data_IF_179370449530
#
_entry.id   IF_179370449530
#
_cell.length_a   1.000
_cell.length_b   1.000
_cell.length_c   1.000
_cell.angle_alpha   90.00
_cell.angle_beta   90.00
_cell.angle_gamma   90.00
#
_symmetry.space_group_name_H-M   'P 1'
#
loop_
_entity.id
_entity.type
_entity.pdbx_description
1 polymer ?
#
# COMPACT_ATOMS: atom_id res chain seq x y z
N UNK A 1 17.14 19.59 0.14
CA UNK A 1 16.29 19.65 0.88
C UNK A 1 17.06 18.61 1.55
N UNK A 2 17.02 18.58 2.88
CA UNK A 2 17.29 17.60 4.35
C UNK A 2 16.01 17.05 4.14
N UNK A 3 16.28 15.58 3.79
CA UNK A 3 15.21 14.03 4.24
C UNK A 3 16.07 13.41 5.61
N UNK A 4 14.81 13.47 6.67
CA UNK A 4 15.18 12.77 7.72
C UNK A 4 14.01 11.68 7.73
N UNK A 5 14.29 10.38 8.26
CA UNK A 5 13.76 9.07 8.06
C UNK A 5 14.09 8.66 9.93
N UNK A 6 12.71 8.37 10.53
CA UNK A 6 12.52 8.21 11.95
C UNK A 6 12.14 6.83 12.01
N UNK A 7 12.80 5.85 12.07
CA UNK A 7 12.42 4.63 11.70
C UNK A 7 11.81 4.64 13.47
N UNK A 8 11.17 2.80 13.58
CA UNK A 8 10.56 2.35 15.23
C UNK A 8 10.11 3.70 15.64
N UNK A 9 8.77 4.82 15.19
CA UNK A 9 8.21 5.76 15.54
C UNK A 9 6.89 5.53 14.85
N UNK A 10 6.08 4.66 15.48
CA UNK A 10 4.81 4.63 15.23
C UNK A 10 3.67 5.92 15.55
N UNK A 11 2.97 6.36 14.83
CA UNK A 11 1.90 7.58 15.53
C UNK A 11 1.55 6.79 15.91
N UNK A 12 0.69 7.74 17.07
CA UNK A 12 -0.94 7.30 17.77
C UNK A 12 -1.97 8.42 17.88
N UNK A 13 -1.16 9.27 17.60
CA UNK A 13 -2.52 10.98 17.79
C UNK A 13 -2.40 11.78 17.02
N UNK A 14 -3.51 12.72 16.47
CA UNK A 14 -3.89 13.71 15.91
C UNK A 14 -3.80 15.13 17.08
N UNK A 15 -3.44 15.94 16.84
CA UNK A 15 -3.54 16.99 17.53
C UNK A 15 -4.11 17.62 16.72
N UNK A 16 -5.72 17.58 17.03
CA UNK A 16 -6.90 18.82 15.89
C UNK A 16 -6.79 19.62 16.49
N UNK A 17 -7.16 21.02 16.05
CA UNK A 17 -7.19 22.29 16.88
C UNK A 17 -8.31 23.20 15.25
N UNK A 18 -9.30 23.47 15.07
CA UNK A 18 -10.48 23.81 14.63
C UNK A 18 -9.85 23.48 13.30
N UNK A 19 -9.75 22.23 12.80
CA UNK A 19 -9.88 22.02 11.34
C UNK A 19 -8.33 21.77 11.26
N UNK A 20 -7.40 22.27 11.96
CA UNK A 20 -6.09 22.19 11.64
C UNK A 20 -5.29 21.22 12.51
N UNK A 21 -3.92 20.22 12.18
CA UNK A 21 -3.27 19.44 12.90
C UNK A 21 -2.33 20.55 13.44
N UNK A 22 -1.67 20.45 14.70
CA UNK A 22 -1.48 21.51 15.17
C UNK A 22 0.25 20.40 15.25
N UNK A 23 0.00 19.30 15.80
CA UNK A 23 1.37 17.88 16.04
C UNK A 23 0.59 16.82 15.61
N UNK A 24 1.59 16.14 16.26
CA UNK A 24 1.20 14.46 16.03
C UNK A 24 2.26 13.84 17.08
N UNK A 25 1.60 13.19 17.84
CA UNK A 25 2.20 12.47 18.83
C UNK A 25 2.99 10.48 18.28
N UNK A 26 4.03 10.40 18.67
CA UNK A 26 4.00 9.26 18.88
C UNK A 26 3.91 8.38 20.02
N UNK A 27 4.39 6.95 19.63
CA UNK A 27 3.87 5.97 21.09
C UNK A 27 4.67 6.43 21.97
N UNK A 28 5.98 6.73 21.56
CA UNK A 28 7.26 7.03 22.49
C UNK A 28 6.71 8.39 23.21
N UNK A 29 5.50 8.84 22.94
CA UNK A 29 5.45 10.25 23.52
C UNK A 29 5.93 11.16 23.06
N UNK A 30 7.09 11.07 21.71
CA UNK A 30 7.74 12.37 21.25
C UNK A 30 6.65 12.95 20.28
N UNK A 31 6.65 14.23 20.25
CA UNK A 31 5.58 15.24 19.84
C UNK A 31 6.45 15.48 18.05
N UNK A 32 5.90 15.77 17.25
CA UNK A 32 6.28 16.61 15.89
C UNK A 32 5.39 17.81 15.65
N UNK A 33 5.64 18.86 15.14
CA UNK A 33 5.41 19.62 14.32
C UNK A 33 5.75 19.95 13.06
N UNK A 34 4.51 20.14 11.97
CA UNK A 34 4.79 20.42 10.79
C UNK A 34 3.81 21.67 10.45
N UNK A 35 4.12 22.62 8.89
CA UNK A 35 3.26 22.81 8.65
C UNK A 35 2.34 21.96 7.72
N UNK A 36 2.77 20.71 7.33
CA UNK A 36 1.50 20.00 6.62
C UNK A 36 2.08 18.70 6.78
N UNK A 37 0.94 17.93 6.70
CA UNK A 37 1.36 16.33 7.30
C UNK A 37 0.50 15.46 5.82
N UNK A 38 1.69 14.41 5.79
CA UNK A 38 0.75 13.82 5.11
C UNK A 38 0.66 11.83 5.26
N UNK A 39 -0.56 11.45 5.28
CA UNK A 39 -1.15 10.00 5.33
C UNK A 39 -0.76 9.03 4.40
N UNK A 40 0.51 8.47 4.76
CA UNK A 40 0.70 7.39 3.37
C UNK A 40 1.10 6.12 4.19
N UNK A 41 -0.23 5.78 4.95
CA UNK A 41 -0.16 4.76 5.84
C UNK A 41 -0.48 2.89 4.99
N UNK A 42 -1.22 3.26 4.09
CA UNK A 42 -1.41 1.97 3.12
C UNK A 42 -2.57 1.41 3.50
N UNK A 43 -2.05 0.36 4.19
CA UNK A 43 -2.92 -0.39 4.78
C UNK A 43 -3.88 0.07 5.99
N UNK A 44 -3.06 0.32 6.64
CA UNK A 44 -3.53 0.79 8.61
C UNK A 44 -4.30 2.36 8.07
N UNK A 45 -4.52 2.63 6.83
CA UNK A 45 -5.25 4.39 6.65
C UNK A 45 -6.31 4.15 7.65
N UNK A 46 -7.45 3.14 7.10
CA UNK A 46 -8.23 2.91 8.01
C UNK A 46 -8.19 3.63 9.45
N UNK A 47 -7.09 3.35 10.34
CA UNK A 47 -7.22 3.83 11.94
C UNK A 47 -7.14 5.22 12.04
N UNK A 48 -7.04 6.00 11.32
CA UNK A 48 -6.98 7.19 11.31
C UNK A 48 -8.95 8.24 11.40
N UNK A 49 -9.79 6.99 10.76
CA UNK A 49 -11.35 7.51 10.43
C UNK A 49 -11.28 7.96 11.72
N UNK A 50 -11.65 7.53 12.76
CA UNK A 50 -11.99 7.89 14.09
C UNK A 50 -11.64 9.40 14.73
N UNK A 51 -10.17 9.20 14.81
CA UNK A 51 -9.57 10.59 14.99
C UNK A 51 -9.95 12.25 14.13
N UNK A 52 -10.12 11.55 12.92
CA UNK A 52 -10.26 12.26 11.43
C UNK A 52 -11.11 13.07 11.22
N UNK A 53 -12.34 11.83 12.03
CA UNK A 53 -14.19 12.31 11.78
C UNK A 53 -13.91 11.83 10.30
N UNK A 54 -13.27 10.67 9.57
CA UNK A 54 -13.85 10.63 8.06
C UNK A 54 -13.75 9.19 8.17
N UNK A 55 -14.80 8.42 7.28
CA UNK A 55 -14.56 7.15 6.91
C UNK A 55 -13.64 6.99 5.78
N UNK A 56 -12.59 6.37 6.36
CA UNK A 56 -11.63 5.88 5.64
C UNK A 56 -11.69 4.20 4.86
N UNK A 57 -11.97 3.87 3.89
CA UNK A 57 -12.69 2.49 3.40
C UNK A 57 -11.46 1.73 2.79
N UNK A 58 -10.40 1.75 3.31
CA UNK A 58 -9.38 1.14 3.10
C UNK A 58 -9.16 0.10 3.97
N UNK A 59 -9.34 -0.94 3.08
CA UNK A 59 -9.01 -2.35 3.47
C UNK A 59 -7.60 -3.23 3.17
N UNK A 60 -6.98 -3.90 4.43
CA UNK A 60 -6.07 -5.16 4.27
C UNK A 60 -6.15 -6.03 3.34
N UNK A 61 -5.75 -6.31 2.16
CA UNK A 61 -5.86 -8.03 1.34
C UNK A 61 -4.48 -8.40 1.30
N UNK A 62 -4.80 -9.52 2.11
CA UNK A 62 -3.42 -10.13 1.83
C UNK A 62 -2.68 -11.24 0.92
N UNK A 63 -1.77 -11.05 0.59
CA UNK A 63 -0.99 -11.47 -0.52
C UNK A 63 -0.17 -12.45 -0.13
N UNK A 64 0.27 -13.69 -0.44
CA UNK A 64 1.31 -14.30 -0.31
C UNK A 64 1.95 -14.23 -1.46
N UNK A 65 3.29 -15.01 -1.35
CA UNK A 65 4.52 -15.01 -2.27
C UNK A 65 5.00 -15.89 -2.23
N UNK A 66 5.94 -17.35 -3.12
CA UNK A 66 7.06 -17.85 -3.00
C UNK A 66 8.05 -17.55 -3.99
N UNK A 67 9.42 -18.05 -3.37
CA UNK A 67 10.52 -17.25 -3.70
C UNK A 67 11.32 -18.76 -4.25
N UNK A 68 11.79 -19.02 -5.33
CA UNK A 68 12.83 -19.98 -6.21
C UNK A 68 13.87 -18.99 -6.12
N UNK A 69 14.48 -20.03 -5.67
CA UNK A 69 16.55 -19.96 -5.98
C UNK A 69 16.52 -20.86 -7.40
N UNK A 70 16.74 -19.97 -8.75
CA UNK A 70 17.67 -20.77 -10.03
C UNK A 70 18.61 -20.12 -10.59
N UNK A 71 19.07 -20.88 -11.26
CA UNK A 71 20.54 -19.99 -11.98
C UNK A 71 20.24 -19.16 -12.62
N UNK A 72 21.18 -18.00 -12.78
CA UNK A 72 20.97 -16.81 -12.93
C UNK A 72 20.11 -16.65 -14.57
N UNK A 73 19.74 -15.67 -14.75
CA UNK A 73 18.84 -15.85 -15.78
C UNK A 73 18.13 -17.10 -17.10
N UNK A 74 17.76 -17.90 -15.76
CA UNK A 74 17.30 -18.70 -15.82
C UNK A 74 15.52 -18.51 -16.74
N UNK A 75 14.96 -17.96 -16.50
CA UNK A 75 13.84 -17.52 -16.92
C UNK A 75 13.84 -15.99 -17.42
N UNK A 76 13.94 -16.19 -18.80
CA UNK A 76 14.44 -14.60 -19.33
C UNK A 76 13.37 -13.31 -19.11
N UNK A 77 12.38 -13.73 -19.02
CA UNK A 77 11.22 -12.70 -19.09
C UNK A 77 10.02 -13.10 -17.91
N UNK A 78 9.43 -12.24 -17.21
CA UNK A 78 7.97 -12.77 -16.59
C UNK A 78 6.98 -13.77 -17.36
N UNK A 79 6.55 -14.27 -16.52
CA UNK A 79 5.11 -14.92 -17.18
C UNK A 79 4.10 -14.66 -16.30
N UNK A 80 2.86 -14.72 -16.85
CA UNK A 80 1.51 -14.09 -16.51
C UNK A 80 0.81 -15.00 -17.09
N UNK A 81 -0.21 -15.72 -16.06
CA UNK A 81 -1.88 -15.84 -16.33
C UNK A 81 -2.63 -14.92 -15.77
N UNK A 82 -4.07 -15.46 -16.15
CA UNK A 82 -5.10 -14.71 -14.98
C UNK A 82 -5.04 -14.42 -14.01
N UNK A 83 -4.04 -15.90 -13.12
CA UNK A 83 -4.24 -15.90 -11.34
C UNK A 83 -3.18 -15.62 -11.05
N UNK A 84 -2.00 -15.81 -11.69
CA UNK A 84 -0.71 -16.13 -10.89
C UNK A 84 0.36 -14.96 -11.98
N UNK A 85 1.75 -14.85 -11.27
CA UNK A 85 2.81 -14.52 -12.46
C UNK A 85 3.88 -15.07 -11.88
N UNK A 86 5.18 -15.25 -12.45
CA UNK A 86 6.28 -15.34 -12.24
C UNK A 86 7.41 -14.30 -12.56
N UNK A 87 8.15 -13.87 -11.53
CA UNK A 87 8.57 -12.52 -11.94
C UNK A 87 10.63 -12.73 -11.53
N UNK A 88 11.53 -13.46 -12.83
CA UNK A 88 12.23 -13.26 -12.46
C UNK A 88 13.45 -12.25 -12.06
N UNK A 89 14.24 -12.39 -10.83
CA UNK A 89 15.25 -11.28 -10.66
C UNK A 89 16.52 -11.14 -11.05
N UNK A 90 17.48 -10.64 -11.04
CA UNK A 90 18.98 -10.51 -11.58
C UNK A 90 19.72 -11.52 -10.97
N UNK A 91 19.23 -11.63 -9.74
CA UNK A 91 19.98 -12.27 -8.79
C UNK A 91 20.32 -13.55 -8.61
N UNK A 92 19.10 -14.33 -10.22
CA UNK A 92 18.73 -15.57 -9.78
C UNK A 92 18.03 -16.79 -8.95
N UNK A 93 16.72 -15.61 -8.58
CA UNK A 93 15.65 -15.76 -8.16
C UNK A 93 14.59 -15.44 -8.64
N UNK A 94 13.22 -16.59 -8.82
CA UNK A 94 11.65 -16.43 -9.21
C UNK A 94 11.23 -15.98 -7.80
N UNK A 95 10.51 -14.78 -8.08
CA UNK A 95 9.25 -14.98 -7.42
C UNK A 95 7.63 -15.17 -7.68
N UNK A 96 7.23 -15.71 -7.38
CA UNK A 96 5.90 -16.51 -7.82
C UNK A 96 4.83 -15.95 -6.85
N UNK A 97 3.76 -15.59 -7.40
CA UNK A 97 2.27 -15.41 -6.49
C UNK A 97 1.37 -14.54 -7.82
N UNK A 98 0.21 -13.90 -7.34
CA UNK A 98 0.05 -13.61 -5.60
C UNK A 98 -1.32 -14.34 -5.40
N UNK A 99 -1.68 -14.74 -4.55
CA UNK A 99 -2.69 -15.33 -3.33
C UNK A 99 -3.76 -13.85 -3.18
N UNK A 100 -4.97 -13.98 -2.88
CA UNK A 100 -5.93 -12.56 -2.65
C UNK A 100 -6.61 -13.30 -1.37
N UNK A 101 -6.77 -13.20 -0.24
CA UNK A 101 -7.17 -13.24 0.97
C UNK A 101 -8.15 -11.65 1.72
N UNK A 102 -8.90 -11.84 2.30
CA UNK A 102 -9.62 -11.24 3.04
C UNK A 102 -9.61 -11.75 4.19
N UNK A 103 -8.25 -11.68 5.17
CA UNK A 103 -7.85 -12.29 6.54
C UNK A 103 -7.76 -10.96 7.61
N UNK A 104 -7.89 -9.37 7.09
CA UNK A 104 -7.63 -8.47 8.18
C UNK A 104 -6.52 -8.19 8.05
N UNK A 105 -5.78 -8.01 8.75
CA UNK A 105 -4.19 -7.73 9.37
C UNK A 105 -3.31 -8.96 9.35
N UNK A 106 -3.73 -9.75 9.07
CA UNK A 106 -3.33 -11.59 9.63
C UNK A 106 -2.36 -11.50 7.85
N UNK A 107 -0.83 -11.49 8.28
CA UNK A 107 0.28 -12.10 7.58
C UNK A 107 0.92 -13.34 7.64
N UNK A 108 0.42 -13.51 8.60
CA UNK A 108 0.94 -15.63 8.66
C UNK A 108 0.84 -16.30 7.19
N UNK A 109 2.00 -16.79 6.64
CA UNK A 109 1.49 -17.45 5.26
C UNK A 109 0.83 -18.93 5.83
N UNK A 110 0.46 -19.63 5.06
CA UNK A 110 -0.01 -20.86 5.31
C UNK A 110 0.01 -21.91 4.19
N UNK A 111 0.40 -23.26 4.59
CA UNK A 111 0.86 -24.39 3.42
C UNK A 111 -0.27 -24.57 2.59
N UNK A 112 -1.43 -24.31 2.64
CA UNK A 112 -2.52 -24.59 1.71
C UNK A 112 -2.24 -23.90 0.46
N UNK A 113 -2.47 -22.06 0.94
CA UNK A 113 -2.10 -21.15 -0.14
C UNK A 113 -0.72 -21.40 -0.53
N UNK A 114 0.49 -21.88 -0.36
CA UNK A 114 1.66 -22.19 -0.96
C UNK A 114 1.52 -23.34 -1.75
N UNK A 115 0.79 -23.95 -1.58
CA UNK A 115 0.29 -25.26 -2.76
C UNK A 115 -0.29 -24.75 -3.88
N UNK A 116 -1.51 -23.70 -3.50
CA UNK A 116 -2.55 -23.27 -4.80
C UNK A 116 -1.58 -22.33 -5.59
N UNK A 117 -0.26 -21.78 -4.84
CA UNK A 117 0.70 -20.92 -6.16
C UNK A 117 1.64 -21.59 -6.45
N UNK A 118 2.09 -23.28 -6.37
CA UNK A 118 2.65 -23.99 -6.59
C UNK A 118 2.21 -24.46 -7.76
N UNK A 119 1.38 -25.01 -7.60
CA UNK A 119 0.46 -25.61 -8.86
C UNK A 119 0.14 -24.76 -9.49
N UNK A 120 0.04 -23.50 -9.95
CA UNK A 120 -0.74 -22.40 -10.79
C UNK A 120 0.82 -22.09 -11.44
N UNK A 121 1.92 -22.11 -10.66
CA UNK A 121 3.31 -21.76 -11.11
C UNK A 121 3.72 -23.20 -12.05
N UNK A 122 3.88 -24.22 -11.75
CA UNK A 122 3.88 -24.98 -11.81
C UNK A 122 3.53 -25.51 -13.53
N UNK A 123 2.21 -25.24 -13.79
CA UNK A 123 1.22 -25.38 -14.99
C UNK A 123 1.59 -24.30 -15.92
N UNK A 124 2.18 -23.17 -15.55
CA UNK A 124 3.09 -22.31 -16.45
C UNK A 124 4.35 -22.74 -16.92
N UNK A 125 4.95 -23.19 -16.02
CA UNK A 125 6.52 -23.81 -16.31
C UNK A 125 6.84 -24.40 -14.88
N UNK A 126 6.56 -26.05 -16.09
CA UNK A 126 6.53 -27.18 -15.19
C UNK A 126 7.75 -27.63 -14.57
N UNK A 127 9.32 -26.81 -15.30
CA UNK A 127 10.58 -26.97 -15.25
C UNK A 127 11.19 -26.19 -14.07
N UNK A 128 10.50 -25.16 -13.13
CA UNK A 128 10.02 -24.29 -11.48
C UNK A 128 10.16 -25.85 -10.65
N UNK A 129 9.66 -26.75 -10.65
CA UNK A 129 9.77 -27.65 -9.55
C UNK A 129 10.65 -28.50 -9.92
N UNK A 130 11.90 -28.16 -10.26
CA UNK A 130 12.78 -28.78 -9.85
C UNK A 130 14.02 -28.26 -9.32
N UNK A 131 13.80 -26.64 -8.60
CA UNK A 131 14.31 -25.80 -8.15
C UNK A 131 14.29 -25.36 -6.38
N UNK A 132 15.01 -25.32 -5.66
CA UNK A 132 14.50 -25.09 -4.24
C UNK A 132 13.74 -23.58 -3.74
N UNK A 133 12.56 -24.21 -2.83
CA UNK A 133 12.06 -22.87 -2.30
C UNK A 133 12.41 -22.00 -1.31
N UNK A 134 12.90 -20.76 -1.41
CA UNK A 134 14.06 -20.51 -0.19
C UNK A 134 13.00 -19.70 1.02
N UNK A 135 12.06 -18.98 0.14
CA UNK A 135 11.31 -18.27 1.14
C UNK A 135 9.72 -18.50 1.27
N UNK A 136 8.85 -18.22 1.74
CA UNK A 136 7.49 -18.25 1.68
C UNK A 136 6.91 -16.84 2.66
N UNK A 137 6.03 -16.28 2.11
CA UNK A 137 6.18 -14.72 2.79
C UNK A 137 4.30 -13.99 2.49
N UNK A 138 3.91 -12.93 3.11
CA UNK A 138 2.76 -12.62 2.84
C UNK A 138 2.80 -11.20 3.29
N UNK A 139 2.05 -10.54 2.11
CA UNK A 139 1.84 -8.58 3.03
C UNK A 139 0.45 -8.09 2.96
N UNK A 140 0.33 -6.71 2.94
CA UNK A 140 -1.13 -6.59 2.70
C UNK A 140 -1.13 -4.99 1.62
N UNK A 141 -1.97 -5.37 0.96
CA UNK A 141 -2.30 -4.48 -0.18
C UNK A 141 -3.22 -3.45 0.57
N UNK A 142 -3.42 -2.31 0.48
CA UNK A 142 -4.29 -0.84 0.96
C UNK A 142 -5.64 -0.99 -0.31
N UNK A 143 -6.10 -1.98 0.15
CA UNK A 143 -7.38 -1.84 -0.99
C UNK A 143 -8.84 -0.61 -0.52
N UNK A 144 -8.51 0.36 -1.88
CA UNK A 144 -10.05 1.32 -2.30
C UNK A 144 -11.36 0.43 -2.36
N UNK A 145 -12.60 0.75 -2.03
CA UNK A 145 -13.43 0.13 -2.72
C UNK A 145 -13.34 0.09 -4.54
N UNK A 146 -13.06 1.15 -5.01
CA UNK A 146 -12.82 1.14 -6.33
C UNK A 146 -11.54 0.50 -6.83
N UNK A 147 -10.72 0.52 -6.01
CA UNK A 147 -9.11 0.10 -6.70
C UNK A 147 -8.13 1.15 -7.06
N UNK A 148 -9.29 3.06 -6.91
CA UNK A 148 -8.74 4.19 -7.05
C UNK A 148 -8.14 4.72 -5.90
N UNK A 149 -6.63 5.25 -6.19
CA UNK A 149 -6.36 5.64 -4.89
C UNK A 149 -6.86 6.82 -4.17
N UNK A 150 -6.17 7.35 -2.94
CA UNK A 150 -7.01 8.70 -2.40
C UNK A 150 -5.56 9.17 -2.60
N UNK A 151 -5.95 10.70 -2.91
CA UNK A 151 -4.45 11.50 -3.67
C UNK A 151 -5.16 12.74 -3.00
N UNK A 152 -4.61 13.52 -2.51
CA UNK A 152 -4.87 14.85 -2.23
C UNK A 152 -5.04 15.52 -0.81
N UNK A 153 -5.46 16.73 -0.66
CA UNK A 153 -6.22 17.37 0.74
C UNK A 153 -7.40 16.41 0.95
N UNK A 154 -7.31 16.58 2.58
CA UNK A 154 -8.27 16.05 3.20
C UNK A 154 -9.55 16.76 3.33
N UNK A 155 -10.74 16.19 3.52
CA UNK A 155 -11.86 16.75 3.72
C UNK A 155 -11.78 17.68 5.48
N UNK A 156 -12.46 18.95 5.53
CA UNK A 156 -12.35 19.50 6.90
C UNK A 156 -11.24 19.39 7.77
N UNK A 157 -9.82 19.26 6.79
CA UNK A 157 -8.33 19.38 7.17
C UNK A 157 -7.77 20.46 6.76
N UNK A 158 -7.23 21.35 7.23
CA UNK A 158 -6.34 22.50 6.24
C UNK A 158 -5.37 22.01 6.40
N UNK A 159 -4.32 21.51 6.70
CA UNK A 159 -2.91 21.08 6.37
C UNK A 159 -3.13 19.43 6.23
N UNK A 160 -4.09 18.22 5.92
CA UNK A 160 -3.50 17.14 6.21
C UNK A 160 -3.83 16.86 4.88
N UNK A 161 -3.40 15.59 4.12
CA UNK A 161 -2.56 15.24 2.94
C UNK A 161 -3.13 13.64 2.59
N UNK A 162 -3.70 13.21 1.59
CA UNK A 162 -3.80 11.86 2.03
C UNK A 162 -2.57 11.01 0.23
N UNK A 163 -2.11 9.80 0.70
CA UNK A 163 -1.69 9.34 -0.93
C UNK A 163 -1.77 7.56 -0.38
N UNK A 164 -2.88 7.29 -0.02
CA UNK A 164 -2.62 5.95 0.24
C UNK A 164 -3.91 5.43 -0.54
N UNK A 165 -3.99 4.05 -0.58
CA UNK A 165 -5.60 2.94 -1.14
C UNK A 165 -4.97 2.42 -2.63
N UNK A 166 -3.89 2.59 -2.96
CA UNK A 166 -3.11 2.23 -4.21
C UNK A 166 -3.25 0.54 -4.85
N UNK A 167 -3.82 -0.20 -3.79
CA UNK A 167 -4.01 -1.79 -4.10
C UNK A 167 -2.85 -2.15 -4.48
N UNK A 168 -2.83 -3.13 -5.43
CA UNK A 168 -1.90 -4.10 -6.69
C UNK A 168 -1.10 -2.53 -6.82
N UNK A 169 -0.97 -1.56 -7.08
CA UNK A 169 -0.70 -1.01 -8.27
C UNK A 169 0.06 0.01 -7.23
N UNK A 170 0.75 0.13 -6.36
CA UNK A 170 1.36 1.03 -5.78
C UNK A 170 2.79 1.39 -5.62
N UNK A 171 3.38 -0.04 -6.24
CA UNK A 171 4.87 0.43 -6.68
C UNK A 171 4.52 1.29 -7.82
N UNK A 172 3.88 0.74 -8.91
CA UNK A 172 4.40 1.59 -10.11
C UNK A 172 3.70 2.71 -9.97
N UNK A 173 3.04 3.09 -9.42
CA UNK A 173 2.01 4.67 -9.36
C UNK A 173 3.12 5.53 -8.33
N UNK A 174 3.87 4.77 -7.15
CA UNK A 174 4.42 5.50 -6.73
C UNK A 174 5.03 6.90 -6.63
N UNK A 175 6.25 6.98 -7.72
CA UNK A 175 6.31 8.03 -8.14
C UNK A 175 5.45 9.35 -8.96
N UNK A 176 4.45 8.95 -9.71
CA UNK A 176 3.26 9.78 -10.10
C UNK A 176 2.61 10.21 -8.66
N UNK A 177 1.90 9.43 -8.15
CA UNK A 177 1.44 9.50 -6.85
C UNK A 177 2.06 10.69 -5.88
N UNK A 178 3.15 10.35 -5.69
CA UNK A 178 3.83 11.44 -5.23
C UNK A 178 4.07 12.74 -5.64
N UNK A 179 4.51 12.48 -6.79
CA UNK A 179 4.77 13.88 -8.05
C UNK A 179 3.29 15.09 -7.74
N UNK A 180 2.22 13.79 -8.35
CA UNK A 180 0.95 14.71 -8.29
C UNK A 180 0.76 15.20 -6.69
N UNK A 181 0.80 14.58 -5.44
CA UNK A 181 0.26 15.41 -4.63
C UNK A 181 1.47 16.59 -4.18
N UNK A 182 2.56 16.41 -4.40
CA UNK A 182 3.52 17.67 -4.16
C UNK A 182 3.27 18.97 -5.20
N UNK A 183 2.81 18.39 -6.69
CA UNK A 183 2.10 19.70 -7.15
C UNK A 183 1.06 20.41 -6.71
N UNK A 184 -0.49 19.12 -5.71
CA UNK A 184 -1.25 20.29 -5.15
C UNK A 184 -0.67 20.69 -3.83
N UNK A 185 -0.26 20.08 -3.20
CA UNK A 185 0.61 21.08 -1.59
C UNK A 185 1.29 22.66 -2.61
N UNK A 186 1.87 22.05 -2.97
CA UNK A 186 2.77 23.51 -4.22
C UNK A 186 1.95 24.48 -4.72
N UNK A 187 0.81 23.73 -4.78
CA UNK A 187 -0.05 24.71 -5.79
C UNK A 187 0.60 24.91 -7.53
N UNK A 188 1.11 23.68 -7.87
CA UNK A 188 1.59 24.05 -8.72
C UNK A 188 0.81 23.38 -9.81
N UNK A 189 0.62 23.58 -11.37
CA UNK A 189 -0.19 22.90 -12.36
C UNK A 189 0.32 21.20 -12.11
N UNK A 190 -0.67 20.19 -12.20
CA UNK A 190 -0.61 19.04 -12.19
C UNK A 190 -0.64 18.51 -13.17
N UNK A 191 0.03 17.29 -12.88
CA UNK A 191 0.39 16.14 -14.55
C UNK A 191 -0.78 15.96 -15.13
N UNK A 192 -2.00 15.37 -14.00
CA UNK A 192 -3.16 15.24 -14.74
C UNK A 192 -4.24 16.01 -14.07
N UNK A 193 -5.67 15.37 -14.11
CA UNK A 193 -6.74 15.88 -13.63
C UNK A 193 -6.49 15.26 -12.74
N UNK A 194 -6.57 15.88 -11.25
CA UNK A 194 -6.85 15.22 -9.62
C UNK A 194 -8.33 14.70 -9.39
N UNK A 195 -9.05 14.76 -9.94
CA UNK A 195 -10.45 14.89 -9.45
C UNK A 195 -10.93 13.63 -9.17
N UNK A 196 -10.29 12.64 -9.75
CA UNK A 196 -10.43 11.00 -9.47
C UNK A 196 -9.69 10.85 -8.31
N UNK A 197 -9.15 11.43 -8.07
CA UNK A 197 -8.24 10.39 -6.92
C UNK A 197 -8.80 11.63 -5.50
N UNK A 198 -9.68 12.59 -5.87
CA UNK A 198 -9.41 13.62 -4.17
C UNK A 198 -10.26 13.03 -3.08
N UNK A 199 -9.64 12.96 -1.80
CA UNK A 199 -10.14 12.21 -1.00
C UNK A 199 -11.39 12.70 -0.77
N UNK A 200 -12.22 14.17 -0.91
CA UNK A 200 -13.01 14.35 -1.08
C UNK A 200 -14.44 13.42 -1.07
N UNK A 201 -14.25 12.20 -2.26
CA UNK A 201 -14.61 11.29 -2.53
C UNK A 201 -15.00 9.87 -0.86
N UNK A 202 -14.56 10.18 0.07
CA UNK A 202 -14.39 10.07 1.28
C UNK A 202 -15.12 10.94 2.18
N UNK A 203 -16.85 10.15 2.29
CA UNK A 203 -18.07 11.14 2.70
C UNK A 203 -17.58 11.32 4.35
N UNK A 204 -17.37 12.01 5.03
CA UNK A 204 -18.27 12.25 6.24
C UNK A 204 -19.23 10.99 6.50
N UNK A 205 -19.29 10.17 7.33
CA UNK A 205 -19.70 9.15 8.44
C UNK A 205 -21.23 9.34 8.19
N UNK A 206 -21.59 9.59 7.51
CA UNK A 206 -23.32 9.40 7.18
C UNK A 206 -23.68 8.13 8.18
N UNK A 207 -23.91 7.88 9.31
CA UNK A 207 -24.32 6.86 10.56
C UNK A 207 -26.02 7.05 9.70
N UNK A 208 -25.99 6.40 9.14
CA UNK A 208 -27.52 6.09 8.86
C UNK A 208 -28.20 5.25 10.01
N UNK A 209 -28.98 5.98 10.68
CA UNK A 209 -29.10 5.13 11.90
C UNK A 209 -30.13 4.15 11.67
#
# INVERSE_FOLDING_TARGET
PKVEFIEHCPIEQFNIVNGKVQSIRSQNKQIYFADQFVITTGAWSKHWSEQLDLDIPVQPVQGQMVLFKTPENWLPTMCMNKVMYLIPRLDGHVVCGSSMANCGFDTTPTAATKQTILEACFEMVPELAAFPIVKQWAGLRPSSPTGVPYIGKMPELDNVWANFGHFRNGLCMGPASARLLRQLILKQPTLLDPTAFCPTRLTANTLTT
#
